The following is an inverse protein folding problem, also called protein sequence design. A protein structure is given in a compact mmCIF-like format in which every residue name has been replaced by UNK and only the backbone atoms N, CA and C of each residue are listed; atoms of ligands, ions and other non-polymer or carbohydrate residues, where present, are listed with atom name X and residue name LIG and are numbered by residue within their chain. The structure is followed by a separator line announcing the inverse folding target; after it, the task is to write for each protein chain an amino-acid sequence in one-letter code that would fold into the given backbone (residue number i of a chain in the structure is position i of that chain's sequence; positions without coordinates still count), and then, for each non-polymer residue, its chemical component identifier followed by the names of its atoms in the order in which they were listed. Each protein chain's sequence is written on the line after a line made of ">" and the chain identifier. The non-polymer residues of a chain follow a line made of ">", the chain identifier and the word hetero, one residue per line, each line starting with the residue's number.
data_IF_485757445762
#
_entry.id   IF_485757445762
#
_cell.length_a   1.000
_cell.length_b   1.000
_cell.length_c   1.000
_cell.angle_alpha   90.00
_cell.angle_beta   90.00
_cell.angle_gamma   90.00
#
_symmetry.space_group_name_H-M   'P 1'
#
loop_
_entity.id
_entity.type
_entity.pdbx_description
1 polymer ?
#
# COMPACT_ATOMS: atom_id res chain seq x y z
N UNK A 1 1.02 -33.46 46.17
CA UNK A 1 -0.24 -31.55 45.76
C UNK A 1 0.88 -30.90 45.07
N UNK A 2 1.71 -30.34 45.59
CA UNK A 2 2.99 -28.96 45.33
C UNK A 2 3.44 -29.23 44.02
N UNK A 3 3.89 -30.61 43.93
CA UNK A 3 4.65 -30.71 43.21
C UNK A 3 3.90 -30.72 41.56
N UNK A 4 2.81 -31.27 41.92
CA UNK A 4 1.62 -31.34 40.79
C UNK A 4 0.96 -29.84 40.39
N UNK A 5 0.84 -29.40 40.82
CA UNK A 5 0.47 -27.65 40.60
C UNK A 5 1.71 -27.23 40.17
N UNK A 6 3.35 -27.07 40.59
CA UNK A 6 4.13 -26.90 39.75
C UNK A 6 4.08 -26.89 38.56
N UNK A 7 3.81 -27.94 38.09
CA UNK A 7 3.97 -28.61 36.83
C UNK A 7 2.61 -28.44 36.06
N UNK A 8 1.61 -28.35 36.54
CA UNK A 8 0.34 -27.76 35.90
C UNK A 8 0.79 -26.28 35.53
N UNK A 9 0.98 -25.55 36.84
CA UNK A 9 1.60 -23.75 36.15
C UNK A 9 2.46 -24.10 34.81
N UNK A 10 3.59 -24.72 34.93
CA UNK A 10 4.47 -24.75 33.98
C UNK A 10 3.98 -25.55 32.66
N UNK A 11 3.17 -26.13 32.40
CA UNK A 11 2.15 -26.70 31.19
C UNK A 11 1.22 -25.56 30.69
N UNK A 12 0.83 -24.74 31.44
CA UNK A 12 -0.49 -23.07 31.05
C UNK A 12 0.76 -22.28 30.65
N UNK A 13 1.62 -21.58 31.14
CA UNK A 13 2.62 -21.37 30.39
C UNK A 13 3.32 -21.63 29.17
N UNK A 14 3.83 -22.69 29.21
CA UNK A 14 3.89 -23.16 27.55
C UNK A 14 2.74 -22.84 26.86
N UNK A 15 1.86 -23.39 27.15
CA UNK A 15 0.46 -23.67 26.41
C UNK A 15 0.68 -22.13 25.77
N UNK A 16 0.53 -20.92 27.09
CA UNK A 16 0.27 -19.77 26.64
C UNK A 16 0.89 -19.36 25.69
N UNK A 17 2.38 -19.27 26.18
CA UNK A 17 3.86 -19.09 25.20
C UNK A 17 3.81 -19.40 23.44
N UNK A 18 3.37 -20.37 23.39
CA UNK A 18 2.83 -20.93 22.05
C UNK A 18 1.94 -20.53 21.72
N UNK A 19 0.50 -19.92 22.33
CA UNK A 19 -0.39 -19.15 21.35
C UNK A 19 0.17 -17.50 20.97
N UNK A 20 0.57 -17.09 22.10
CA UNK A 20 0.71 -16.20 22.08
C UNK A 20 1.88 -15.69 20.87
N UNK A 21 3.45 -16.71 20.79
CA UNK A 21 3.66 -16.69 19.26
C UNK A 21 3.02 -16.69 17.91
N UNK A 22 2.28 -17.42 18.13
CA UNK A 22 1.49 -18.09 16.72
C UNK A 22 0.74 -16.76 16.56
N UNK A 23 -0.28 -16.38 17.21
CA UNK A 23 -0.64 -14.87 17.25
C UNK A 23 -0.18 -13.97 16.34
N UNK A 24 0.82 -13.49 16.89
CA UNK A 24 1.78 -12.79 16.68
C UNK A 24 2.27 -12.96 15.08
N UNK A 25 3.12 -14.22 14.67
CA UNK A 25 3.55 -14.61 13.60
C UNK A 25 1.65 -14.61 12.33
N UNK A 26 0.58 -15.24 13.64
CA UNK A 26 -0.38 -14.89 12.44
C UNK A 26 -0.83 -13.05 12.25
N UNK A 27 -0.85 -12.20 12.85
CA UNK A 27 -0.24 -10.67 12.97
C UNK A 27 0.15 -10.04 12.51
N UNK A 28 1.52 -10.71 12.17
CA UNK A 28 2.59 -10.12 11.62
C UNK A 28 2.34 -10.49 9.39
N UNK A 29 1.72 -12.10 9.28
CA UNK A 29 1.33 -12.19 7.71
C UNK A 29 0.68 -11.65 7.30
N UNK A 30 -0.67 -11.10 8.25
CA UNK A 30 -1.80 -10.51 7.38
C UNK A 30 -1.27 -8.94 7.45
N UNK A 31 -0.63 -8.79 8.32
CA UNK A 31 0.19 -6.99 8.07
C UNK A 31 0.86 -6.85 7.14
N UNK A 32 1.61 -8.14 5.88
CA UNK A 32 2.07 -8.37 4.93
C UNK A 32 1.04 -8.68 3.71
N UNK A 33 0.75 -9.12 3.97
CA UNK A 33 -0.58 -9.41 3.03
C UNK A 33 -1.50 -8.51 2.81
N UNK A 34 -2.22 -7.59 3.47
CA UNK A 34 -3.03 -6.14 3.59
C UNK A 34 -2.12 -5.25 2.60
N UNK A 35 -0.26 -5.12 2.95
CA UNK A 35 0.72 -4.32 2.25
C UNK A 35 0.11 -4.51 0.99
N UNK A 36 0.54 -6.29 0.70
CA UNK A 36 0.89 -6.57 -0.80
C UNK A 36 -0.62 -6.84 -1.52
N UNK A 37 -1.70 -6.25 -0.67
CA UNK A 37 -3.16 -6.31 -1.40
C UNK A 37 -3.13 -4.30 -1.89
N UNK A 38 -2.39 -3.78 -1.17
CA UNK A 38 -2.42 -2.69 -2.01
C UNK A 38 -1.21 -2.38 -2.58
N UNK A 39 -0.34 -2.79 -2.91
CA UNK A 39 0.93 -2.59 -3.92
C UNK A 39 0.20 -3.39 -5.20
N UNK A 40 -0.79 -4.36 -5.08
CA UNK A 40 -1.33 -4.37 -6.53
C UNK A 40 -2.23 -3.06 -7.10
N UNK A 41 -3.01 -3.00 -6.18
CA UNK A 41 -3.78 -1.91 -6.41
C UNK A 41 -3.01 -0.88 -6.61
N UNK A 42 -2.31 -0.19 -6.26
CA UNK A 42 -1.30 0.81 -6.92
C UNK A 42 -0.78 0.40 -8.01
N UNK A 43 -0.54 -0.32 -8.52
CA UNK A 43 0.21 -0.72 -9.83
C UNK A 43 -0.62 -0.80 -10.84
N UNK A 44 -2.30 -1.47 -10.01
CA UNK A 44 -3.25 -0.94 -11.34
C UNK A 44 -4.18 0.21 -11.55
N UNK A 45 -3.79 1.28 -10.36
CA UNK A 45 -3.73 2.38 -11.00
C UNK A 45 -2.74 3.48 -11.80
N UNK A 46 -1.66 2.70 -11.59
CA UNK A 46 -0.01 3.09 -12.45
C UNK A 46 -0.71 2.50 -13.75
N UNK A 47 -1.20 1.45 -14.05
CA UNK A 47 -0.97 0.74 -15.07
C UNK A 47 -2.52 1.61 -16.05
N UNK A 48 -3.75 1.62 -15.30
CA UNK A 48 -4.66 2.66 -15.90
C UNK A 48 -4.70 4.24 -16.36
N UNK A 49 -3.63 4.69 -15.42
CA UNK A 49 -3.77 6.01 -16.05
C UNK A 49 -3.32 6.39 -17.57
N UNK A 50 -2.15 5.98 -18.21
CA UNK A 50 -1.92 5.81 -19.56
C UNK A 50 -3.21 5.75 -20.64
N UNK A 51 -3.92 4.66 -20.43
CA UNK A 51 -5.23 4.68 -20.69
C UNK A 51 -6.27 5.87 -20.53
N UNK A 52 -6.22 6.35 -19.36
CA UNK A 52 -6.97 7.49 -19.27
C UNK A 52 -6.70 8.60 -19.63
N UNK A 53 -5.49 9.16 -19.67
CA UNK A 53 -4.62 10.25 -20.09
C UNK A 53 -4.61 10.18 -21.94
N UNK A 54 -4.46 9.32 -22.53
CA UNK A 54 -5.07 8.92 -23.95
C UNK A 54 -6.97 9.29 -24.34
N UNK A 55 -7.44 8.86 -23.81
CA UNK A 55 -9.09 8.92 -23.57
C UNK A 55 -9.00 10.63 -23.29
N UNK A 56 -8.53 11.63 -22.56
CA UNK A 56 -8.79 12.40 -22.61
C UNK A 56 -7.99 13.78 -23.59
N UNK A 57 -6.53 12.90 -23.74
CA UNK A 57 -5.82 13.76 -25.11
C UNK A 57 -7.08 14.28 -26.22
N UNK A 58 -7.71 13.14 -26.61
CA UNK A 58 -8.66 13.31 -27.95
C UNK A 58 -9.64 14.87 -27.77
N UNK A 59 -10.42 15.39 -26.42
CA UNK A 59 -11.23 16.17 -25.82
C UNK A 59 -10.22 17.36 -25.90
N UNK A 60 -9.10 17.00 -24.56
CA UNK A 60 -8.46 18.20 -24.19
C UNK A 60 -6.79 18.80 -24.90
N UNK A 61 -7.33 18.88 -26.37
CA UNK A 61 -6.18 18.62 -26.92
C UNK A 61 -4.95 20.04 -26.65
N UNK A 62 -6.07 20.85 -25.89
CA UNK A 62 -5.29 22.31 -25.52
C UNK A 62 -4.62 22.13 -23.98
N UNK A 63 -4.23 20.96 -23.47
CA UNK A 63 -3.87 20.76 -21.69
C UNK A 63 -2.79 19.82 -21.96
N UNK A 64 -2.02 20.16 -22.51
CA UNK A 64 -0.69 19.54 -22.82
C UNK A 64 0.02 19.67 -21.28
N UNK A 65 0.46 20.58 -20.68
CA UNK A 65 0.75 20.51 -19.72
C UNK A 65 -0.04 20.01 -18.33
N UNK A 66 -1.42 19.93 -18.24
CA UNK A 66 -2.11 19.12 -17.08
C UNK A 66 -2.01 17.67 -17.30
N UNK A 67 -1.60 17.09 -18.58
CA UNK A 67 -1.03 15.96 -19.13
C UNK A 67 0.09 15.34 -18.47
N UNK A 68 1.06 16.67 -18.66
CA UNK A 68 2.92 16.13 -18.72
C UNK A 68 2.80 16.39 -17.02
N UNK A 69 1.59 16.89 -16.42
CA UNK A 69 2.05 16.74 -15.01
C UNK A 69 1.44 15.51 -14.34
N UNK A 70 0.45 14.97 -15.11
CA UNK A 70 0.18 13.34 -14.78
C UNK A 70 0.53 12.59 -14.84
N UNK A 71 1.57 12.81 -15.93
CA UNK A 71 2.30 11.42 -16.30
C UNK A 71 3.88 11.65 -15.51
N UNK A 72 4.38 13.30 -14.95
CA UNK A 72 5.39 13.02 -14.12
C UNK A 72 4.87 12.50 -12.61
N UNK A 73 4.20 13.08 -12.02
CA UNK A 73 3.27 12.36 -11.02
C UNK A 73 2.92 11.00 -10.84
N UNK A 74 2.88 10.40 -12.08
CA UNK A 74 2.61 8.54 -12.31
C UNK A 74 4.37 8.48 -11.73
N UNK A 75 5.29 8.75 -12.77
CA UNK A 75 6.43 8.75 -12.81
C UNK A 75 6.74 8.65 -11.16
N UNK A 76 7.13 9.62 -10.96
CA UNK A 76 7.08 9.94 -9.69
C UNK A 76 6.67 8.78 -8.12
N UNK A 77 5.27 8.38 -8.66
CA UNK A 77 4.48 6.99 -7.48
C UNK A 77 5.00 6.45 -7.83
N UNK A 78 5.23 5.78 -9.29
CA UNK A 78 5.99 4.19 -9.13
C UNK A 78 7.53 4.62 -8.70
N UNK A 79 8.13 5.79 -8.53
CA UNK A 79 9.48 5.63 -8.03
C UNK A 79 9.33 5.33 -6.66
N UNK A 80 8.92 6.04 -6.76
CA UNK A 80 8.84 5.96 -4.67
C UNK A 80 8.07 4.78 -4.41
N UNK A 81 7.43 3.88 -4.73
CA UNK A 81 6.78 2.85 -4.59
C UNK A 81 8.38 1.94 -4.84
N UNK A 82 9.26 1.86 -5.66
CA UNK A 82 10.54 1.26 -6.22
C UNK A 82 11.22 1.56 -4.78
N UNK A 83 11.52 2.17 -4.35
CA UNK A 83 12.19 2.57 -3.12
C UNK A 83 11.93 1.62 -1.78
N UNK A 84 10.66 1.60 -1.69
CA UNK A 84 10.34 0.71 -0.24
C UNK A 84 10.09 1.60 0.49
N UNK A 85 9.94 2.83 0.05
CA UNK A 85 9.91 3.92 1.80
C UNK A 85 8.48 4.46 1.53
N UNK A 86 7.55 3.78 2.70
CA UNK A 86 6.44 4.20 3.20
C UNK A 86 5.80 5.34 3.01
N UNK A 87 6.65 6.28 3.44
CA UNK A 87 6.31 7.81 3.87
C UNK A 87 6.53 8.25 2.62
N UNK A 88 7.77 8.60 1.76
CA UNK A 88 7.60 8.56 0.38
C UNK A 88 6.50 8.19 -1.06
N UNK A 89 6.44 7.14 -0.32
CA UNK A 89 5.28 6.23 -1.24
C UNK A 89 4.30 7.25 -1.42
N UNK A 90 3.84 7.37 0.45
CA UNK A 90 2.62 8.42 0.73
C UNK A 90 2.08 9.72 0.36
N UNK A 91 3.26 10.29 0.55
CA UNK A 91 3.77 12.07 -0.23
C UNK A 91 3.28 11.75 -1.85
N UNK A 92 4.27 10.79 -2.39
CA UNK A 92 4.01 10.59 -3.75
C UNK A 92 2.14 10.51 -4.50
N UNK A 93 1.79 9.65 -3.56
CA UNK A 93 0.42 9.21 -4.01
C UNK A 93 0.04 10.18 -3.55
N UNK A 94 -0.31 10.96 -2.45
CA UNK A 94 -0.91 12.16 -2.43
C UNK A 94 -1.12 12.79 -3.39
N UNK A 95 0.53 13.36 -3.58
CA UNK A 95 0.69 14.49 -5.40
C UNK A 95 0.08 14.12 -6.60
N UNK A 96 0.51 12.63 -6.68
CA UNK A 96 -0.57 12.05 -7.83
C UNK A 96 -2.22 12.22 -8.10
N UNK A 97 -2.82 11.85 -6.39
CA UNK A 97 -4.16 11.96 -6.25
C UNK A 97 -4.69 13.22 -6.57
N UNK A 98 -3.69 14.85 -5.93
CA UNK A 98 -4.00 16.09 -5.73
C UNK A 98 -3.99 16.34 -7.86
N UNK A 99 -3.01 16.20 -8.50
CA UNK A 99 -3.03 15.99 -9.56
C UNK A 99 -4.19 15.82 -10.92
N UNK A 100 -4.32 14.27 -10.33
CA UNK A 100 -5.90 13.70 -11.50
C UNK A 100 -6.96 14.28 -11.10
N UNK A 101 -7.27 15.39 -9.41
CA UNK A 101 -7.80 16.07 -9.56
C UNK A 101 -7.81 17.38 -10.19
N UNK A 102 -6.87 17.57 -10.88
CA UNK A 102 -6.78 19.09 -11.28
C UNK A 102 -7.42 18.71 -13.25
N UNK A 103 -6.88 17.35 -13.15
CA UNK A 103 -7.34 16.93 -14.85
C UNK A 103 -8.68 16.96 -14.60
N UNK A 104 -9.59 16.39 -13.93
CA UNK A 104 -10.97 16.34 -13.54
C UNK A 104 -11.73 17.37 -13.49
N UNK A 105 -10.76 18.72 -13.76
CA UNK A 105 -11.70 19.93 -12.97
C UNK A 105 -11.50 20.79 -14.43
N UNK A 106 -11.12 20.42 -15.48
CA UNK A 106 -10.78 21.09 -17.08
C UNK A 106 -11.93 19.85 -17.81
#
# INVERSE_FOLDING_TARGET
>A
MLLGILVLILLILIAWAIISYNRLVTLKNRAKEAFADIDVQLKRRYDLIPNLVETVKGYAAHERGVLEKVTEARTRAMGAKESGDLKQMAEAENYLTQTLKTLFAV
#
